data_IF_652138373723
#
_entry.id   IF_652138373723
#
_cell.length_a   1.000
_cell.length_b   1.000
_cell.length_c   1.000
_cell.angle_alpha   90.00
_cell.angle_beta   90.00
_cell.angle_gamma   90.00
#
_symmetry.space_group_name_H-M   'P 1'
#
loop_
_entity.id
_entity.type
_entity.pdbx_description
1 polymer ?
#
# COMPACT_ATOMS: atom_id res chain seq x y z
N UNK A 1 0.15 7.14 -2.08
CA UNK A 1 -0.89 6.76 -2.70
C UNK A 1 -0.45 6.38 -4.11
N UNK A 2 -0.88 5.45 -4.65
CA UNK A 2 -0.91 4.85 -6.17
C UNK A 2 -1.64 5.19 -6.99
N UNK A 3 -2.97 6.50 -6.53
CA UNK A 3 -4.77 6.89 -7.24
C UNK A 3 -3.89 7.02 -8.61
N UNK A 4 -3.27 8.24 -8.93
CA UNK A 4 -2.61 8.56 -10.57
C UNK A 4 -2.12 8.07 -11.24
N UNK A 5 -1.81 6.78 -11.15
CA UNK A 5 -1.32 5.58 -11.72
C UNK A 5 -2.25 4.91 -11.68
N UNK A 6 -3.22 4.58 -10.63
CA UNK A 6 -4.32 3.40 -10.76
C UNK A 6 -5.60 3.83 -11.94
N UNK A 7 -5.82 5.10 -11.84
CA UNK A 7 -6.71 6.10 -12.79
C UNK A 7 -6.03 6.30 -14.36
N UNK A 8 -4.80 6.08 -13.94
CA UNK A 8 -4.16 6.47 -15.95
C UNK A 8 -4.34 4.78 -15.96
N UNK A 9 -4.07 3.94 -15.33
CA UNK A 9 -4.06 2.45 -15.80
C UNK A 9 -5.62 2.06 -16.30
N UNK A 10 -6.88 2.69 -15.31
CA UNK A 10 -7.81 2.26 -16.21
C UNK A 10 -8.68 3.27 -17.26
N UNK A 11 -7.36 4.18 -17.88
CA UNK A 11 -8.57 5.44 -18.97
C UNK A 11 -8.80 6.58 -18.27
N UNK A 12 -9.23 6.71 -16.91
CA UNK A 12 -9.98 7.59 -16.44
C UNK A 12 -9.39 9.31 -16.43
N UNK A 13 -10.13 10.08 -16.05
CA UNK A 13 -10.18 11.67 -15.75
C UNK A 13 -10.45 11.85 -14.54
N UNK A 14 -10.08 12.84 -13.73
CA UNK A 14 -10.16 12.90 -12.18
C UNK A 14 -11.64 13.33 -12.26
N UNK A 15 -12.36 13.88 -13.32
CA UNK A 15 -13.39 14.14 -13.53
C UNK A 15 -14.66 12.83 -12.59
N UNK A 16 -14.39 12.08 -13.94
CA UNK A 16 -15.12 10.93 -13.63
C UNK A 16 -14.63 9.88 -12.45
N UNK A 17 -13.53 9.72 -11.62
CA UNK A 17 -13.52 9.12 -10.44
C UNK A 17 -13.96 9.79 -9.26
N UNK A 18 -13.53 10.70 -9.55
CA UNK A 18 -14.27 11.84 -8.55
C UNK A 18 -16.29 11.74 -8.17
N UNK A 19 -16.60 11.73 -9.38
CA UNK A 19 -17.86 11.38 -10.01
C UNK A 19 -18.53 9.66 -9.39
N UNK A 20 -17.68 8.88 -9.80
CA UNK A 20 -17.94 7.49 -9.05
C UNK A 20 -17.89 7.57 -7.78
N UNK A 21 -16.74 8.09 -6.86
CA UNK A 21 -17.16 7.67 -6.09
C UNK A 21 -17.83 9.24 -4.83
N UNK A 22 -18.06 9.79 -5.67
CA UNK A 22 -19.39 10.98 -4.86
C UNK A 22 -18.36 12.28 -4.46
N UNK A 23 -17.37 12.54 -4.70
CA UNK A 23 -16.56 13.83 -4.25
C UNK A 23 -16.21 14.65 -4.97
N UNK A 24 -16.34 16.19 -5.02
CA UNK A 24 -15.61 17.05 -5.72
C UNK A 24 -14.20 16.42 -6.26
N UNK A 25 -13.93 17.05 -7.49
CA UNK A 25 -12.88 16.96 -8.48
C UNK A 25 -11.15 17.28 -7.79
N UNK A 26 -11.85 18.52 -7.08
CA UNK A 26 -10.63 19.27 -6.30
C UNK A 26 -10.15 18.52 -5.26
N UNK A 27 -10.88 17.63 -4.55
CA UNK A 27 -11.21 16.58 -3.76
C UNK A 27 -9.74 15.94 -3.84
N UNK A 28 -10.54 14.94 -5.40
CA UNK A 28 -9.33 13.80 -5.90
C UNK A 28 -8.09 14.49 -5.91
N UNK A 29 -8.06 15.57 -6.92
CA UNK A 29 -7.10 16.12 -7.43
C UNK A 29 -6.52 16.03 -6.10
N UNK A 30 -6.45 16.82 -5.23
CA UNK A 30 -5.59 17.24 -3.79
C UNK A 30 -5.19 15.63 -3.36
N UNK A 31 -5.82 14.33 -3.26
CA UNK A 31 -5.19 13.24 -2.78
C UNK A 31 -4.58 12.38 -3.80
N UNK A 32 -4.49 12.90 -5.36
CA UNK A 32 -3.48 12.58 -5.81
C UNK A 32 -2.06 13.24 -5.89
N UNK A 33 -2.18 14.41 -5.22
CA UNK A 33 -1.00 15.59 -5.33
C UNK A 33 -0.43 15.28 -4.07
N UNK A 34 -1.29 14.84 -2.95
CA UNK A 34 -0.97 14.32 -1.62
C UNK A 34 -1.18 15.38 -0.80
N UNK A 35 -1.69 16.68 -1.17
CA UNK A 35 -2.62 17.43 -0.22
C UNK A 35 -3.26 17.81 0.80
N UNK A 36 -3.58 16.57 0.34
CA UNK A 36 -5.20 15.90 1.20
C UNK A 36 -4.75 14.51 1.83
N UNK A 37 -5.50 13.88 2.87
CA UNK A 37 -5.43 12.42 2.92
C UNK A 37 -6.71 12.08 2.57
N UNK A 38 -6.86 10.96 1.96
CA UNK A 38 -8.36 10.53 2.44
C UNK A 38 -8.51 9.91 3.66
N UNK A 39 -10.27 9.27 3.85
CA UNK A 39 -10.33 8.70 5.23
C UNK A 39 -10.35 7.62 4.95
N UNK A 40 -10.41 6.70 5.50
CA UNK A 40 -10.44 5.36 5.39
C UNK A 40 -12.06 5.01 4.64
N UNK A 41 -12.64 5.53 4.41
CA UNK A 41 -14.32 5.12 3.91
C UNK A 41 -14.07 5.20 2.61
N UNK A 42 -13.07 6.49 2.10
CA UNK A 42 -12.69 6.84 0.48
C UNK A 42 -12.02 6.29 0.42
N UNK A 43 -10.44 5.42 1.10
CA UNK A 43 -9.71 4.54 1.02
C UNK A 43 -10.25 3.08 0.39
N UNK A 44 -11.37 2.51 1.40
CA UNK A 44 -12.21 1.13 0.81
C UNK A 44 -12.44 1.37 -0.29
N UNK A 45 -12.85 2.94 -0.88
CA UNK A 45 -14.15 2.77 -1.89
C UNK A 45 -13.52 3.07 -2.79
N UNK A 46 -12.06 3.42 -2.63
CA UNK A 46 -10.99 3.38 -4.11
C UNK A 46 -10.31 2.09 -4.60
N UNK A 47 -9.91 1.25 -2.99
CA UNK A 47 -9.56 0.38 -3.37
C UNK A 47 -10.47 -1.09 -3.57
N UNK A 48 -11.72 -0.87 -3.55
CA UNK A 48 -12.93 -1.77 -4.03
C UNK A 48 -13.27 -1.47 -5.63
N UNK A 49 -12.89 0.12 -5.80
CA UNK A 49 -13.39 0.68 -7.21
C UNK A 49 -12.15 0.16 -8.32
N UNK A 50 -10.71 0.38 -8.04
CA UNK A 50 -10.07 -0.34 -8.77
C UNK A 50 -9.56 -1.88 -8.54
N UNK A 51 -10.18 -2.35 -7.35
CA UNK A 51 -9.94 -4.22 -7.63
C UNK A 51 -9.08 -4.19 -6.98
N UNK A 52 -8.28 -3.38 -5.52
CA UNK A 52 -6.60 -3.63 -5.35
C UNK A 52 -6.93 -3.68 -3.91
N UNK A 53 -6.00 -3.98 -3.03
CA UNK A 53 -5.93 -4.05 -1.63
C UNK A 53 -5.61 -2.10 -0.97
N UNK A 54 -5.86 -2.32 0.07
CA UNK A 54 -5.42 -1.00 0.85
C UNK A 54 -3.50 -1.06 0.75
N UNK A 55 -2.97 -1.39 0.86
CA UNK A 55 -1.43 -1.79 0.69
C UNK A 55 -1.04 -1.38 -0.67
N UNK A 56 -1.71 -1.57 -1.74
CA UNK A 56 -0.98 -1.44 -3.14
C UNK A 56 -1.91 0.07 -3.71
N UNK A 57 -3.13 0.17 -2.88
CA UNK A 57 -3.50 1.69 -3.23
C UNK A 57 -2.79 2.84 -2.48
N UNK A 58 -2.55 2.13 -1.52
CA UNK A 58 -1.38 3.78 -0.16
C UNK A 58 0.13 3.39 -0.81
N UNK A 59 0.91 2.24 -1.24
CA UNK A 59 1.87 2.01 -2.18
C UNK A 59 2.76 1.80 -0.99
N UNK A 60 2.05 1.09 -0.06
CA UNK A 60 2.70 -0.13 0.92
C UNK A 60 3.49 -1.41 0.15
N UNK A 61 4.84 -1.34 0.25
CA UNK A 61 5.62 -2.42 -0.10
C UNK A 61 5.61 -3.73 0.86
N UNK A 62 5.31 -4.56 0.69
CA UNK A 62 5.60 -6.02 1.40
C UNK A 62 6.97 -6.33 1.56
N UNK A 63 7.49 -6.07 1.07
CA UNK A 63 9.15 -6.37 1.07
C UNK A 63 9.55 -6.41 2.82
N UNK A 64 10.04 -8.29 2.98
CA UNK A 64 10.21 -8.45 4.30
C UNK A 64 10.99 -7.22 4.77
N UNK A 65 10.14 -6.80 6.15
CA UNK A 65 10.88 -5.93 7.00
C UNK A 65 12.53 -6.17 7.31
N UNK A 66 13.42 -5.34 6.88
CA UNK A 66 14.84 -5.88 7.01
C UNK A 66 14.95 -6.37 8.15
N UNK A 67 15.42 -7.41 8.46
CA UNK A 67 15.33 -8.30 9.88
C UNK A 67 16.33 -7.66 10.17
N UNK A 68 16.36 -6.85 12.09
CA UNK A 68 17.19 -6.30 12.77
C UNK A 68 18.65 -6.91 12.61
N UNK A 69 19.82 -6.12 13.01
CA UNK A 69 21.13 -7.09 13.37
C UNK A 69 20.76 -7.98 14.62
N UNK A 70 19.99 -7.92 15.36
CA UNK A 70 19.45 -8.85 16.54
C UNK A 70 18.98 -10.05 15.72
N UNK A 71 17.97 -9.45 15.12
CA UNK A 71 16.70 -10.88 14.54
C UNK A 71 17.61 -11.89 13.87
N UNK A 72 18.40 -11.36 13.07
CA UNK A 72 19.89 -12.29 11.69
C UNK A 72 20.42 -12.98 12.74
N UNK A 73 20.55 -12.31 13.87
CA UNK A 73 22.41 -13.02 14.61
C UNK A 73 21.54 -14.34 15.44
N UNK A 74 19.90 -14.29 16.07
CA UNK A 74 18.92 -14.86 16.65
C UNK A 74 19.01 -16.35 15.82
N UNK A 75 18.74 -16.10 14.15
CA UNK A 75 18.64 -17.26 13.22
C UNK A 75 19.68 -17.90 13.19
N UNK A 76 20.96 -17.51 13.22
CA UNK A 76 22.14 -18.07 12.89
C UNK A 76 22.70 -18.56 14.41
N UNK A 77 22.19 -17.82 15.50
CA UNK A 77 22.68 -18.81 16.71
C UNK A 77 21.41 -19.94 17.01
N UNK A 78 20.56 -20.05 16.65
CA UNK A 78 19.47 -21.24 16.36
C UNK A 78 19.88 -22.23 14.97
N UNK A 79 20.78 -21.80 14.05
CA UNK A 79 21.64 -22.72 12.78
C UNK A 79 22.17 -23.69 13.58
N UNK A 80 22.98 -23.03 14.84
CA UNK A 80 24.21 -23.31 14.98
C UNK A 80 23.75 -24.18 16.48
N UNK A 81 22.63 -24.36 17.25
CA UNK A 81 21.69 -25.37 18.00
C UNK A 81 21.30 -26.07 17.12
N UNK A 82 20.70 -26.26 16.47
CA UNK A 82 20.00 -27.09 15.49
C UNK A 82 20.90 -28.35 14.93
N UNK A 83 22.58 -27.74 14.62
CA UNK A 83 23.32 -28.52 14.24
C UNK A 83 24.21 -29.05 15.33
N UNK A 84 24.17 -28.42 16.64
CA UNK A 84 24.86 -29.16 17.76
C UNK A 84 23.85 -30.69 18.19
N UNK A 85 22.64 -30.11 18.22
CA UNK A 85 21.77 -31.40 18.96
C UNK A 85 22.16 -32.57 18.04
N UNK A 86 22.05 -32.74 16.48
CA UNK A 86 22.53 -33.81 15.78
C UNK A 86 23.88 -34.44 16.17
N UNK A 87 24.75 -34.41 17.02
CA UNK A 87 25.82 -35.44 17.42
C UNK A 87 25.59 -36.02 18.52
#
# INVERSE_FOLDING_TARGET
>A
MKLKELRRKNGLTQEQVAAIIGIPKKTYQNYERGVREADSEVLCTLADHYGVSLDELVGRDHSPMAKTADEAREDELISIFHQMDQQ
#
